data_IF_357965245526
#
_entry.id   IF_357965245526
#
_cell.length_a   1.000
_cell.length_b   1.000
_cell.length_c   1.000
_cell.angle_alpha   90.00
_cell.angle_beta   90.00
_cell.angle_gamma   90.00
#
_symmetry.space_group_name_H-M   'P 1'
#
loop_
_entity.id
_entity.type
_entity.pdbx_description
1 polymer ?
#
# COMPACT_ATOMS: atom_id res chain seq x y z
N UNK A 1 12.93 -19.48 12.13
CA UNK A 1 12.98 -18.54 10.83
C UNK A 1 12.55 -17.24 10.81
N UNK A 2 13.27 -16.30 10.64
CA UNK A 2 13.17 -15.11 10.28
C UNK A 2 12.35 -14.95 9.03
N UNK A 3 11.00 -14.83 9.25
CA UNK A 3 10.11 -14.26 8.15
C UNK A 3 10.06 -13.24 7.54
N UNK A 4 10.63 -13.22 5.80
CA UNK A 4 11.48 -12.43 5.46
C UNK A 4 10.46 -11.35 4.95
N UNK A 5 10.27 -10.18 5.13
CA UNK A 5 8.96 -9.30 4.76
C UNK A 5 9.16 -8.58 3.50
N UNK A 6 8.39 -8.96 2.88
CA UNK A 6 8.40 -8.72 1.33
C UNK A 6 6.95 -7.47 1.07
N UNK A 7 6.94 -6.69 -0.33
CA UNK A 7 5.52 -5.76 -0.20
C UNK A 7 4.61 -6.84 -1.02
N UNK A 8 3.51 -6.35 -0.78
CA UNK A 8 2.38 -7.40 -1.47
C UNK A 8 2.33 -7.37 -2.93
N UNK A 9 2.09 -7.88 -3.80
CA UNK A 9 2.14 -8.37 -4.69
C UNK A 9 0.45 -9.50 -5.31
N UNK A 10 0.70 -9.37 -6.55
CA UNK A 10 -1.01 -10.28 -7.52
C UNK A 10 0.12 -11.48 -7.69
N UNK A 11 1.60 -11.91 -8.01
CA UNK A 11 2.29 -13.01 -7.74
C UNK A 11 3.43 -13.15 -7.96
N UNK A 12 3.86 -14.80 -7.11
CA UNK A 12 3.12 -15.57 -7.50
C UNK A 12 1.66 -16.28 -6.79
N UNK A 13 1.00 -17.23 -7.15
CA UNK A 13 -0.24 -17.36 -6.18
C UNK A 13 -0.29 -17.33 -4.44
N UNK A 14 1.00 -17.51 -3.63
CA UNK A 14 1.13 -17.40 -3.08
C UNK A 14 1.59 -16.44 -2.29
N UNK A 15 1.34 -14.70 -3.30
CA UNK A 15 1.25 -13.63 -2.44
C UNK A 15 -0.07 -13.39 -2.54
N UNK A 16 -1.29 -13.89 -3.61
CA UNK A 16 -2.65 -13.52 -3.25
C UNK A 16 -2.99 -14.22 -2.27
N UNK A 17 -3.02 -15.48 -1.71
CA UNK A 17 -3.21 -16.16 -0.56
C UNK A 17 -2.78 -15.22 0.85
N UNK A 18 -1.24 -14.86 0.75
CA UNK A 18 -1.05 -13.66 1.70
C UNK A 18 -1.56 -12.79 1.93
N UNK A 19 -1.85 -11.99 0.81
CA UNK A 19 -2.62 -10.73 0.70
C UNK A 19 -4.24 -10.78 1.29
N UNK A 20 -4.91 -11.89 0.66
CA UNK A 20 -6.15 -12.52 1.12
C UNK A 20 -6.11 -12.69 2.52
N UNK A 21 -5.77 -13.82 3.23
CA UNK A 21 -4.77 -13.51 5.05
C UNK A 21 -5.07 -12.51 5.35
N UNK A 22 -4.54 -11.24 4.61
CA UNK A 22 -4.07 -9.76 5.49
C UNK A 22 -5.53 -9.28 5.12
N UNK A 23 -6.13 -9.22 4.52
CA UNK A 23 -7.17 -8.41 3.94
C UNK A 23 -8.22 -9.30 2.49
N UNK A 24 -9.31 -10.03 3.73
CA UNK A 24 -9.53 -10.74 3.47
C UNK A 24 -11.08 -10.66 2.16
N UNK A 25 -11.42 -8.97 2.08
CA UNK A 25 -12.15 -8.49 0.85
C UNK A 25 -11.51 -8.02 -0.04
N UNK A 26 -10.31 -8.20 -0.75
CA UNK A 26 -9.52 -7.93 -1.40
C UNK A 26 -10.50 -8.21 -2.50
N UNK A 27 -9.61 -7.41 -4.11
CA UNK A 27 -10.94 -7.71 -4.91
C UNK A 27 -9.79 -8.76 -5.88
N UNK A 28 -9.50 -9.72 -5.69
CA UNK A 28 -9.15 -11.16 -6.44
C UNK A 28 -9.79 -11.21 -7.19
N UNK A 29 -11.05 -11.10 -7.79
CA UNK A 29 -11.39 -11.16 -8.80
C UNK A 29 -10.97 -10.54 -9.88
N UNK A 30 -10.09 -9.32 -9.53
CA UNK A 30 -9.58 -8.49 -10.90
C UNK A 30 -7.88 -8.20 -10.30
N UNK A 31 -7.45 -9.59 -10.66
CA UNK A 31 -5.78 -9.35 -10.29
C UNK A 31 -4.80 -8.40 -11.32
N UNK A 32 -5.38 -7.98 -12.34
CA UNK A 32 -4.63 -6.95 -12.63
C UNK A 32 -5.02 -5.15 -11.73
N UNK A 33 -6.14 -5.19 -12.00
CA UNK A 33 -6.58 -3.90 -10.96
C UNK A 33 -5.82 -3.81 -9.90
N UNK A 34 -5.94 -5.51 -9.02
CA UNK A 34 -5.64 -4.88 -7.59
C UNK A 34 -3.61 -4.77 -7.82
N UNK A 35 -3.23 -5.24 -8.69
CA UNK A 35 -1.27 -5.27 -9.11
C UNK A 35 -1.62 -4.05 -9.06
N UNK A 36 -1.96 -3.29 -9.93
CA UNK A 36 -2.12 -1.57 -10.40
C UNK A 36 -2.04 -0.93 -8.62
N UNK A 37 -2.87 -1.22 -8.45
CA UNK A 37 -3.28 -0.13 -6.69
C UNK A 37 -2.63 -0.78 -5.93
N UNK A 38 -1.62 -2.10 -5.52
CA UNK A 38 -0.86 -2.34 -5.15
C UNK A 38 0.45 -1.67 -5.19
N UNK A 39 1.21 -0.99 -6.38
CA UNK A 39 2.34 -0.73 -7.20
C UNK A 39 1.90 0.63 -7.21
N UNK A 40 0.64 1.44 -7.46
CA UNK A 40 0.33 3.10 -7.11
C UNK A 40 0.72 3.24 -5.76
N UNK A 41 0.28 2.38 -4.73
CA UNK A 41 0.54 2.24 -3.05
C UNK A 41 1.78 2.08 -2.74
N UNK A 42 2.94 1.40 -3.15
CA UNK A 42 3.94 1.13 -3.30
C UNK A 42 4.44 2.62 -3.73
N UNK A 43 4.21 3.04 -4.76
CA UNK A 43 5.28 4.05 -4.82
C UNK A 43 4.76 5.46 -3.90
N UNK A 44 3.66 5.49 -3.84
CA UNK A 44 3.41 6.75 -2.98
C UNK A 44 4.21 6.44 -1.77
N UNK A 45 4.02 5.23 -0.93
CA UNK A 45 4.78 5.11 0.32
C UNK A 45 6.27 5.22 0.32
N UNK A 46 6.59 4.79 -0.71
CA UNK A 46 7.88 5.30 -0.89
C UNK A 46 8.32 6.58 -1.02
N UNK A 47 7.63 7.47 -2.08
CA UNK A 47 7.58 8.97 -1.98
C UNK A 47 7.49 9.54 -1.05
N UNK A 48 6.91 9.05 0.14
CA UNK A 48 6.67 9.74 1.19
C UNK A 48 8.08 9.43 2.54
N UNK A 49 8.34 8.47 2.17
CA UNK A 49 9.23 7.52 3.01
C UNK A 49 11.03 8.52 3.15
N UNK A 50 10.86 8.50 4.47
CA UNK A 50 12.46 9.04 4.85
C UNK A 50 13.42 8.46 3.39
N UNK A 51 14.83 8.87 3.01
CA UNK A 51 15.72 8.19 2.07
C UNK A 51 16.25 7.14 3.29
N UNK A 52 15.98 5.83 2.66
CA UNK A 52 16.90 4.47 3.13
C UNK A 52 18.36 4.65 3.41
N UNK A 53 18.39 4.19 4.90
CA UNK A 53 20.02 4.56 5.28
C UNK A 53 20.71 3.44 4.59
N UNK A 54 22.03 3.89 4.93
CA UNK A 54 23.45 3.80 3.29
C UNK A 54 23.02 2.26 3.71
N UNK A 55 23.38 1.93 2.66
CA UNK A 55 23.49 0.02 1.99
C UNK A 55 21.76 -0.59 2.19
N UNK A 56 21.01 0.32 2.50
CA UNK A 56 19.81 -0.32 2.59
C UNK A 56 18.59 -0.38 1.25
N UNK A 57 18.31 -0.95 0.50
CA UNK A 57 17.26 -1.07 -0.54
C UNK A 57 15.59 -1.52 -0.30
N UNK A 58 14.69 -0.41 0.42
CA UNK A 58 13.94 -0.44 0.60
C UNK A 58 12.64 -0.96 -0.51
N UNK A 59 13.06 -0.92 -1.52
CA UNK A 59 12.08 -1.35 -2.73
C UNK A 59 12.76 -3.16 -2.99
N UNK A 60 13.96 -3.62 -2.27
CA UNK A 60 13.78 -4.96 -2.74
C UNK A 60 13.87 -5.54 -1.06
N UNK A 61 14.18 -4.86 -0.01
CA UNK A 61 13.81 -5.55 1.47
C UNK A 61 13.30 -4.26 2.23
N UNK A 62 12.01 -3.92 2.29
CA UNK A 62 11.34 -3.12 2.79
C UNK A 62 11.40 -3.45 4.47
N UNK A 63 11.36 -2.64 5.42
CA UNK A 63 10.53 -2.53 5.92
C UNK A 63 9.23 -2.60 6.38
N UNK A 64 9.14 -3.40 8.15
CA UNK A 64 7.54 -3.65 8.41
C UNK A 64 6.52 -2.83 7.78
N UNK A 65 6.92 -2.01 8.25
CA UNK A 65 6.35 -0.10 8.44
C UNK A 65 5.54 0.21 7.43
N UNK A 66 6.64 0.22 6.24
CA UNK A 66 6.32 0.49 4.76
C UNK A 66 5.55 -0.76 4.10
N UNK A 67 5.60 -2.20 4.35
CA UNK A 67 4.83 -2.64 3.83
C UNK A 67 3.40 -3.11 4.40
N UNK A 68 3.05 -2.75 5.89
CA UNK A 68 1.58 -2.41 5.95
C UNK A 68 1.39 -0.83 5.66
N UNK A 69 2.23 -0.15 5.45
CA UNK A 69 1.50 1.29 4.95
C UNK A 69 1.26 1.19 3.32
N UNK A 70 1.69 0.14 3.07
CA UNK A 70 1.23 -0.03 1.41
C UNK A 70 0.21 -0.95 1.27
N UNK A 71 -0.47 -1.68 2.41
CA UNK A 71 -1.31 -2.07 2.35
C UNK A 71 -2.62 -1.57 2.78
N UNK A 72 -2.49 -0.77 3.34
CA UNK A 72 -3.54 0.58 4.47
C UNK A 72 -3.51 1.27 3.21
N UNK A 73 -2.70 1.72 2.58
CA UNK A 73 -2.91 2.78 1.28
C UNK A 73 -3.61 1.80 0.10
N UNK A 74 -3.49 0.70 -0.29
CA UNK A 74 -3.96 0.00 -1.52
C UNK A 74 -5.76 0.09 -1.15
N UNK A 75 -6.01 -0.55 0.77
CA UNK A 75 -7.35 -0.35 0.79
C UNK A 75 -7.88 0.77 0.81
N UNK A 76 -7.17 1.95 0.79
CA UNK A 76 -7.85 3.32 0.52
C UNK A 76 -8.18 3.84 -0.52
N UNK A 77 -7.47 3.40 -1.47
CA UNK A 77 -7.43 3.66 -3.01
C UNK A 77 -8.69 2.94 -3.69
N UNK A 78 -8.31 1.20 -3.05
CA UNK A 78 -9.78 0.38 -3.48
C UNK A 78 -11.04 1.01 -2.85
N UNK A 79 -11.10 1.67 -1.72
CA UNK A 79 -12.55 2.47 -1.24
C UNK A 79 -12.56 3.30 -1.76
N UNK A 80 -11.81 4.28 -2.07
CA UNK A 80 -12.11 5.51 -2.96
C UNK A 80 -12.46 5.63 -4.25
N UNK A 81 -12.25 4.27 -4.97
CA UNK A 81 -12.24 4.14 -6.05
C UNK A 81 -13.63 3.41 -6.33
N UNK A 82 -14.03 2.75 -5.54
CA UNK A 82 -15.45 2.20 -5.24
C UNK A 82 -16.78 2.59 -5.24
N UNK A 83 -16.06 3.63 -4.47
CA UNK A 83 -17.08 5.15 -4.15
C UNK A 83 -17.72 6.22 -5.11
N UNK A 84 -18.40 5.33 -6.18
CA UNK A 84 -19.19 6.07 -7.02
C UNK A 84 -20.35 6.64 -6.19
N UNK A 85 -20.46 7.95 -6.37
CA UNK A 85 -21.73 9.00 -5.85
C UNK A 85 -22.71 8.80 -6.13
N UNK A 86 -23.18 7.54 -6.70
CA UNK A 86 -24.63 7.20 -7.37
C UNK A 86 -24.93 5.76 -7.00
N UNK A 87 -23.77 4.78 -6.05
CA UNK A 87 -23.96 3.35 -5.69
C UNK A 87 -24.00 2.48 -6.29
N UNK A 88 -23.69 2.46 -7.82
CA UNK A 88 -22.88 1.44 -8.95
C UNK A 88 -22.07 1.42 -9.45
N UNK A 89 -21.44 -0.01 -8.86
CA UNK A 89 -20.48 -0.56 -8.97
C UNK A 89 -20.39 -1.40 -10.56
N UNK A 90 -20.77 -1.05 -11.66
CA UNK A 90 -20.20 -2.01 -13.18
C UNK A 90 -18.94 -1.70 -13.39
N UNK A 91 -18.98 -2.86 -14.50
CA UNK A 91 -17.78 -2.59 -15.02
C UNK A 91 -16.90 -1.94 -15.97
N UNK A 92 -17.61 -0.68 -15.82
CA UNK A 92 -17.12 0.52 -16.91
C UNK A 92 -16.91 1.74 -15.43
N UNK A 93 -16.88 1.33 -14.08
CA UNK A 93 -16.76 2.29 -12.56
C UNK A 93 -15.54 2.57 -12.01
N UNK A 94 -14.65 2.29 -12.40
CA UNK A 94 -13.84 2.85 -11.44
C UNK A 94 -13.36 4.23 -11.47
N UNK A 95 -13.61 4.82 -10.89
CA UNK A 95 -13.04 6.39 -10.72
C UNK A 95 -11.64 6.62 -9.96
N UNK A 96 -10.94 7.07 -10.40
CA UNK A 96 -9.22 6.92 -9.68
C UNK A 96 -9.68 8.86 -9.44
N UNK A 97 -9.83 8.82 -8.46
CA UNK A 97 -9.54 9.97 -7.37
C UNK A 97 -8.34 9.63 -6.15
N UNK A 98 -6.97 10.81 -6.85
CA UNK A 98 -5.80 10.50 -6.22
C UNK A 98 -6.37 11.00 -4.51
N UNK A 99 -6.02 10.11 -3.63
CA UNK A 99 -5.80 10.77 -2.47
C UNK A 99 -4.83 10.88 -1.91
N UNK A 100 -4.39 11.75 -0.94
CA UNK A 100 -3.36 11.94 -0.39
C UNK A 100 -3.18 11.11 0.77
N UNK A 101 -2.04 10.31 1.07
CA UNK A 101 -1.60 9.32 1.94
C UNK A 101 -1.89 10.07 3.30
N UNK A 102 -3.27 8.91 4.03
CA UNK A 102 -3.59 9.21 5.04
C UNK A 102 -2.64 9.55 6.45
N UNK A 103 -3.22 10.33 7.32
CA UNK A 103 -2.51 10.74 8.56
C UNK A 103 -1.79 9.73 9.44
N UNK A 104 -2.33 8.88 9.41
CA UNK A 104 -1.98 7.42 10.36
C UNK A 104 -1.26 6.81 9.82
N UNK A 105 -1.22 6.84 8.39
CA UNK A 105 -0.63 5.89 7.28
C UNK A 105 1.51 6.63 7.40
N UNK A 106 1.08 8.08 6.84
CA UNK A 106 2.48 9.13 7.20
C UNK A 106 3.48 8.67 8.57
N UNK A 107 2.32 8.59 9.68
CA UNK A 107 2.61 8.80 11.18
C UNK A 107 3.10 7.48 10.58
N UNK A 108 3.25 6.23 10.64
CA UNK A 108 3.75 4.95 10.64
C UNK A 108 5.06 4.95 9.78
N UNK A 109 4.83 5.51 8.81
CA UNK A 109 6.04 5.75 7.48
C UNK A 109 7.38 6.86 8.39
N UNK A 110 6.53 7.92 8.66
CA UNK A 110 7.43 8.28 9.50
C UNK A 110 6.79 8.80 10.94
N UNK A 111 7.32 8.26 11.63
CA UNK A 111 7.34 8.53 13.21
C UNK A 111 7.82 9.47 14.19
N UNK A 112 6.52 10.68 14.40
CA UNK A 112 7.36 11.69 14.71
C UNK A 112 8.25 11.49 16.32
N UNK A 113 9.86 11.32 15.76
CA UNK A 113 10.25 11.11 16.93
C UNK A 113 10.37 12.68 17.75
N UNK A 114 10.45 12.78 18.84
CA UNK A 114 10.27 14.12 19.49
C UNK A 114 11.91 15.14 19.63
N UNK A 115 12.33 14.53 18.82
CA UNK A 115 14.12 14.86 18.92
C UNK A 115 13.54 16.30 17.66
N UNK A 116 14.42 17.62 18.43
CA UNK A 116 14.46 18.38 17.35
C UNK A 116 15.40 18.09 15.97
N UNK A 117 14.70 17.96 14.93
CA UNK A 117 15.40 18.51 13.46
C UNK A 117 15.45 19.35 13.52
N UNK A 118 17.08 19.26 13.47
CA UNK A 118 18.17 20.92 13.02
C UNK A 118 18.45 20.52 11.42
N UNK A 119 17.82 21.86 11.05
CA UNK A 119 17.50 22.57 9.12
C UNK A 119 18.98 23.14 9.04
#
# INVERSE_FOLDING_TARGET
MATTITWYTTEPQEQVERLEAAWPEAPVENLDLLAMILDVAQTQVLAFAPAPPDGEDWEAAPPARLVYAQLQQTINLWNAGSASPTGDVGPEGFSFTPRPLDKTIRTIIRPIDGKPDVL
#
